data_IF_333299053062
#
_entry.id   IF_333299053062
#
_cell.length_a   1.000
_cell.length_b   1.000
_cell.length_c   1.000
_cell.angle_alpha   90.00
_cell.angle_beta   90.00
_cell.angle_gamma   90.00
#
_symmetry.space_group_name_H-M   'P 1'
#
loop_
_entity.id
_entity.type
_entity.pdbx_description
1 polymer ?
#
# COMPACT_ATOMS: atom_id res chain seq x y z
N UNK A 1 41.09 9.70 -27.25
CA UNK A 1 39.95 10.22 -26.50
C UNK A 1 39.68 9.60 -25.38
N UNK A 2 39.86 8.39 -24.67
CA UNK A 2 39.79 7.81 -23.55
C UNK A 2 40.08 8.66 -22.43
N UNK A 3 41.47 9.35 -22.10
CA UNK A 3 42.09 10.28 -20.97
C UNK A 3 41.34 11.53 -21.13
N UNK A 4 40.60 12.27 -22.37
CA UNK A 4 39.51 13.20 -22.14
C UNK A 4 38.41 12.56 -21.62
N UNK A 5 37.50 11.86 -21.80
CA UNK A 5 36.29 11.32 -21.34
C UNK A 5 36.38 11.31 -20.14
N UNK A 6 37.65 10.26 -19.39
CA UNK A 6 37.65 10.21 -17.64
C UNK A 6 37.79 11.82 -17.50
N UNK A 7 38.95 12.63 -18.07
CA UNK A 7 39.06 14.27 -17.26
C UNK A 7 37.57 14.84 -17.53
N UNK A 8 36.39 14.87 -18.19
CA UNK A 8 34.93 15.27 -18.04
C UNK A 8 34.22 14.92 -17.36
N UNK A 9 34.64 13.60 -16.19
CA UNK A 9 33.69 13.25 -15.57
C UNK A 9 33.89 14.13 -13.87
N UNK A 10 32.50 14.39 -13.46
CA UNK A 10 32.21 14.90 -12.13
C UNK A 10 33.51 14.38 -10.90
N UNK A 11 34.06 15.15 -10.40
CA UNK A 11 34.47 14.71 -9.09
C UNK A 11 34.00 14.09 -8.18
N UNK A 12 32.50 14.72 -8.23
CA UNK A 12 31.35 13.41 -7.19
C UNK A 12 30.21 13.28 -7.71
N UNK A 13 29.52 12.53 -7.30
CA UNK A 13 28.42 12.10 -7.48
C UNK A 13 27.07 12.11 -6.45
N UNK A 14 26.59 12.56 -6.92
CA UNK A 14 25.44 12.86 -5.56
C UNK A 14 24.11 11.77 -5.52
N UNK A 15 23.60 11.04 -4.78
CA UNK A 15 22.71 10.42 -4.50
C UNK A 15 21.80 10.34 -3.09
N UNK A 16 20.33 10.45 -3.36
CA UNK A 16 19.52 11.20 -2.52
C UNK A 16 18.76 9.65 -1.53
N UNK A 17 18.60 9.69 -0.70
CA UNK A 17 18.55 8.77 0.31
C UNK A 17 17.36 9.07 1.35
N UNK A 18 15.56 8.29 1.21
CA UNK A 18 15.06 8.43 2.17
C UNK A 18 14.82 7.81 3.63
N UNK A 19 15.09 8.20 4.77
CA UNK A 19 15.42 7.27 5.66
C UNK A 19 14.34 7.86 7.11
N UNK A 20 13.37 6.69 7.64
CA UNK A 20 12.53 7.03 8.38
C UNK A 20 13.25 6.62 9.58
N UNK A 21 13.22 7.98 10.40
CA UNK A 21 14.12 7.93 12.05
C UNK A 21 13.02 7.79 12.57
N UNK A 22 13.25 7.80 14.30
CA UNK A 22 12.53 7.82 15.41
C UNK A 22 11.71 6.79 16.27
N UNK A 23 10.28 7.43 16.00
CA UNK A 23 10.20 6.00 17.14
C UNK A 23 8.90 5.48 15.88
N UNK A 24 9.47 4.00 15.41
CA UNK A 24 8.79 3.31 13.95
C UNK A 24 7.36 2.83 14.57
N UNK A 25 6.79 2.51 16.20
CA UNK A 25 5.72 1.75 16.37
C UNK A 25 4.85 2.30 16.17
N UNK A 26 4.35 3.34 16.24
CA UNK A 26 3.39 4.18 15.48
C UNK A 26 3.40 4.13 13.99
N UNK A 27 3.73 3.85 13.29
CA UNK A 27 3.81 3.56 11.86
C UNK A 27 4.46 2.10 11.29
N UNK A 28 4.63 1.25 12.61
CA UNK A 28 5.11 0.21 12.09
C UNK A 28 4.70 -0.58 10.69
N UNK A 29 3.30 -0.90 10.73
CA UNK A 29 2.45 -1.33 9.70
C UNK A 29 2.33 -0.57 8.60
N UNK A 30 2.98 0.59 8.68
CA UNK A 30 2.92 0.94 6.85
C UNK A 30 4.18 0.67 6.52
N UNK A 31 5.46 0.58 7.25
CA UNK A 31 7.04 0.28 6.82
C UNK A 31 7.12 -0.75 6.10
N UNK A 32 7.89 -1.04 4.93
CA UNK A 32 7.44 -2.01 4.18
C UNK A 32 8.08 -3.58 4.34
N UNK A 33 8.04 -4.39 4.12
CA UNK A 33 8.25 -5.58 4.65
C UNK A 33 9.44 -6.11 3.96
N UNK A 34 10.14 -5.54 3.12
CA UNK A 34 10.99 -5.81 2.16
C UNK A 34 12.23 -4.74 2.69
N UNK A 35 13.00 -5.20 2.55
CA UNK A 35 14.70 -4.47 3.19
C UNK A 35 14.38 -4.05 4.39
N UNK A 36 13.97 -5.23 4.98
CA UNK A 36 14.19 -4.54 6.95
C UNK A 36 15.86 -4.12 7.11
N UNK A 37 16.55 -3.61 6.42
CA UNK A 37 17.90 -2.82 7.04
C UNK A 37 17.79 -1.79 7.46
N UNK A 38 18.13 -1.28 8.65
CA UNK A 38 18.88 -0.56 10.01
C UNK A 38 20.48 -0.09 9.68
N UNK A 39 19.90 1.44 9.21
CA UNK A 39 21.61 2.26 8.72
C UNK A 39 21.42 3.12 9.60
N UNK A 40 23.13 3.27 10.19
CA UNK A 40 23.37 3.97 10.94
C UNK A 40 24.25 5.07 10.08
N UNK A 41 24.10 6.51 9.93
CA UNK A 41 24.60 7.14 9.07
C UNK A 41 25.41 8.24 10.17
N UNK A 42 26.50 8.95 9.84
CA UNK A 42 27.07 9.67 10.34
C UNK A 42 27.24 10.99 8.67
N UNK A 43 27.23 12.43 9.09
CA UNK A 43 27.82 13.48 8.01
C UNK A 43 29.47 13.43 8.99
N UNK A 44 30.12 13.80 8.11
CA UNK A 44 31.35 14.79 8.29
C UNK A 44 31.73 15.53 9.06
N UNK A 45 30.20 16.53 8.87
CA UNK A 45 30.06 17.35 10.35
C UNK A 45 29.43 17.25 11.83
N UNK A 46 29.86 15.83 11.53
CA UNK A 46 29.43 15.10 13.11
C UNK A 46 28.03 14.48 13.56
N UNK A 47 26.93 14.93 12.33
CA UNK A 47 25.77 14.80 12.25
C UNK A 47 25.40 13.09 12.46
N UNK A 48 24.73 12.17 13.47
CA UNK A 48 23.83 10.91 12.99
C UNK A 48 22.59 10.61 13.10
N UNK A 49 21.99 9.81 12.12
CA UNK A 49 21.26 9.34 12.44
C UNK A 49 20.60 7.80 11.68
N UNK A 50 19.65 7.44 12.78
CA UNK A 50 19.68 5.74 12.62
C UNK A 50 17.88 5.78 12.32
N UNK A 51 18.50 4.98 11.17
CA UNK A 51 16.58 4.60 10.51
C UNK A 51 16.48 3.80 9.24
N UNK A 52 15.37 3.23 8.82
CA UNK A 52 15.68 2.69 7.98
C UNK A 52 15.14 3.02 6.25
N UNK A 53 15.85 2.69 5.65
CA UNK A 53 16.13 3.37 4.51
C UNK A 53 14.87 3.02 3.54
N UNK A 54 14.05 3.43 3.24
CA UNK A 54 12.58 3.97 1.74
C UNK A 54 12.75 4.26 0.98
N UNK A 55 12.15 3.69 -0.08
CA UNK A 55 11.92 4.37 -1.49
C UNK A 55 11.09 5.34 -1.61
N UNK A 56 11.62 6.67 -2.37
CA UNK A 56 10.66 7.58 -2.88
C UNK A 56 9.57 7.29 -2.96
N UNK A 57 9.02 6.69 -3.55
CA UNK A 57 7.58 5.88 -3.83
C UNK A 57 6.95 5.45 -2.73
N UNK A 58 7.73 5.26 -1.72
CA UNK A 58 6.75 4.29 -0.22
C UNK A 58 6.28 6.06 0.50
N UNK A 59 7.83 6.97 0.61
CA UNK A 59 7.37 8.57 1.34
C UNK A 59 6.31 9.06 1.13
N UNK A 60 5.69 9.23 -0.18
CA UNK A 60 5.06 9.76 -0.93
C UNK A 60 3.64 8.89 -0.57
N UNK A 61 3.34 7.48 -0.54
CA UNK A 61 2.40 7.05 -0.10
C UNK A 61 2.38 6.62 1.14
N UNK A 62 3.08 6.54 2.19
CA UNK A 62 3.07 6.29 4.01
C UNK A 62 2.55 7.75 4.39
N UNK A 63 2.63 9.08 3.86
CA UNK A 63 2.58 10.53 4.44
C UNK A 63 1.73 11.28 3.36
N UNK A 64 1.01 10.43 2.34
CA UNK A 64 -0.27 11.06 1.40
C UNK A 64 -1.30 11.31 2.56
N UNK A 65 -1.10 12.87 3.29
CA UNK A 65 -2.31 13.33 4.59
C UNK A 65 -3.51 13.43 4.01
N UNK A 66 -3.95 13.39 2.68
CA UNK A 66 -5.18 13.91 2.03
C UNK A 66 -6.37 12.87 2.31
N UNK A 67 -7.27 13.86 3.09
CA UNK A 67 -8.28 12.92 3.48
C UNK A 67 -9.07 12.88 2.14
N UNK A 68 -8.97 11.45 1.50
CA UNK A 68 -9.77 11.27 0.52
C UNK A 68 -11.66 11.14 0.95
N UNK A 69 -12.06 12.54 1.06
CA UNK A 69 -13.40 12.48 1.63
C UNK A 69 -14.01 11.99 0.25
N UNK A 70 -14.41 10.62 0.09
CA UNK A 70 -15.55 10.08 -1.23
C UNK A 70 -15.98 9.25 -0.29
N UNK A 71 -17.88 8.93 -0.55
CA UNK A 71 -18.44 8.08 0.39
C UNK A 71 -18.35 7.04 -0.38
N UNK A 72 -19.08 5.99 0.59
CA UNK A 72 -19.14 4.32 0.41
C UNK A 72 -19.41 4.22 -0.99
N UNK A 73 -20.36 4.09 -1.79
CA UNK A 73 -20.87 3.87 -2.73
C UNK A 73 -20.00 4.63 -3.98
N UNK A 74 -18.94 5.67 -3.60
CA UNK A 74 -18.65 6.30 -4.72
C UNK A 74 -17.06 5.30 -4.81
N UNK A 75 -16.86 4.76 -3.69
CA UNK A 75 -15.47 4.28 -3.67
C UNK A 75 -15.79 2.62 -4.18
N UNK A 76 -17.45 2.18 -3.81
CA UNK A 76 -17.55 0.93 -4.27
C UNK A 76 -16.97 0.74 -6.02
N UNK A 77 -18.20 1.84 -6.23
CA UNK A 77 -18.37 2.40 -7.72
C UNK A 77 -16.24 2.35 -8.08
N UNK A 78 -15.48 3.19 -7.46
CA UNK A 78 -14.22 3.04 -7.89
C UNK A 78 -13.36 1.73 -8.14
N UNK A 79 -13.50 1.30 -6.96
CA UNK A 79 -13.03 -0.12 -7.32
C UNK A 79 -13.73 -1.03 -7.79
N UNK A 80 -15.23 -1.06 -8.13
CA UNK A 80 -16.12 -2.57 -8.73
C UNK A 80 -15.61 -1.62 -10.38
N UNK A 81 -16.18 -0.61 -11.13
CA UNK A 81 -15.81 -0.01 -12.33
C UNK A 81 -14.22 0.22 -13.01
N UNK A 82 -13.94 1.42 -12.17
CA UNK A 82 -12.73 2.03 -12.30
C UNK A 82 -11.14 1.20 -11.72
N UNK A 83 -11.42 0.35 -11.05
CA UNK A 83 -10.43 -0.73 -10.87
C UNK A 83 -9.50 0.12 -9.96
N UNK A 84 -10.32 0.87 -9.01
CA UNK A 84 -8.89 1.40 -8.01
C UNK A 84 -8.70 0.68 -6.68
N UNK A 85 -7.79 0.60 -5.98
CA UNK A 85 -7.29 0.26 -5.47
C UNK A 85 -7.47 1.37 -3.46
N UNK A 86 -8.40 0.62 -2.66
CA UNK A 86 -8.80 1.36 -1.36
C UNK A 86 -7.40 1.04 -0.25
N UNK A 87 -7.14 1.75 0.13
CA UNK A 87 -5.78 1.60 1.07
C UNK A 87 -6.59 2.04 2.48
N UNK A 88 -7.20 1.24 3.49
CA UNK A 88 -7.36 1.41 4.59
C UNK A 88 -6.83 1.36 5.64
N UNK A 89 -7.24 2.08 6.91
CA UNK A 89 -7.12 2.37 8.14
C UNK A 89 -6.29 0.39 8.60
N UNK A 90 -5.18 0.45 9.46
CA UNK A 90 -4.50 -1.21 9.76
C UNK A 90 -3.78 -2.05 8.37
N UNK A 91 -3.37 -1.51 7.51
CA UNK A 91 -2.66 -1.25 6.56
C UNK A 91 -3.46 -2.30 5.73
N UNK A 92 -5.02 -2.56 5.48
CA UNK A 92 -5.64 -3.13 4.97
C UNK A 92 -6.30 -2.72 3.35
N UNK A 93 -6.09 -3.43 2.09
CA UNK A 93 -6.39 -2.69 0.77
C UNK A 93 -7.87 -3.70 0.39
N UNK A 94 -8.56 -2.85 -0.29
CA UNK A 94 -9.77 -3.34 -0.91
C UNK A 94 -9.31 -3.30 -2.69
N UNK A 95 -9.21 -4.19 -3.59
CA UNK A 95 -8.98 -4.05 -4.96
C UNK A 95 -9.73 -5.16 -5.69
N UNK A 96 -9.67 -4.86 -7.09
CA UNK A 96 -10.34 -6.20 -7.94
C UNK A 96 -8.76 -7.42 -7.77
N UNK A 97 -9.47 -8.68 -7.77
CA UNK A 97 -8.45 -9.76 -8.07
C UNK A 97 -9.82 -10.31 -9.20
N UNK A 98 -8.82 -11.42 -9.56
CA UNK A 98 -9.79 -12.01 -10.93
C UNK A 98 -9.01 -13.49 -10.02
N UNK A 99 -10.43 -14.17 -10.04
CA UNK A 99 -10.58 -15.30 -9.12
C UNK A 99 -11.51 -16.39 -9.97
N UNK A 100 -10.94 -17.36 -10.70
CA UNK A 100 -11.55 -18.47 -11.19
C UNK A 100 -12.09 -17.60 -12.72
N UNK A 101 -11.32 -17.13 -13.18
CA UNK A 101 -12.38 -15.70 -14.62
C UNK A 101 -13.12 -14.86 -13.98
N UNK A 102 -13.21 -14.89 -12.87
CA UNK A 102 -14.37 -14.02 -12.16
C UNK A 102 -13.87 -13.05 -11.50
N UNK A 103 -13.88 -11.41 -11.61
CA UNK A 103 -13.67 -10.18 -11.37
C UNK A 103 -14.12 -10.11 -9.84
N UNK A 104 -13.62 -10.06 -8.69
CA UNK A 104 -14.05 -10.00 -7.59
C UNK A 104 -13.46 -8.86 -6.68
N UNK A 105 -14.22 -8.40 -5.72
CA UNK A 105 -13.24 -7.20 -4.68
C UNK A 105 -12.75 -7.88 -3.35
N UNK A 106 -11.89 -8.00 -3.58
CA UNK A 106 -10.84 -9.15 -2.42
C UNK A 106 -10.73 -7.94 -1.33
N UNK A 107 -10.65 -8.45 0.09
CA UNK A 107 -10.00 -7.73 0.62
C UNK A 107 -8.76 -8.32 1.12
N UNK A 108 -7.38 -7.59 0.88
CA UNK A 108 -6.20 -7.95 1.60
C UNK A 108 -5.62 -7.55 2.75
N UNK A 109 -4.76 -8.50 3.54
CA UNK A 109 -3.97 -7.25 4.72
C UNK A 109 -4.63 -7.77 6.14
N UNK A 110 -5.92 -8.38 6.00
CA UNK A 110 -6.64 -8.82 7.02
C UNK A 110 -5.93 -9.96 8.33
N UNK A 111 -6.08 -9.60 9.34
CA UNK A 111 -4.92 -10.67 10.65
C UNK A 111 -6.06 -12.33 10.59
N UNK A 112 -5.89 -12.75 11.34
CA UNK A 112 -7.05 -14.12 11.68
C UNK A 112 -7.69 -13.82 12.62
N UNK A 113 -7.27 -12.56 13.86
CA UNK A 113 -8.43 -12.52 14.75
C UNK A 113 -9.26 -11.07 14.10
N UNK A 114 -9.45 -11.13 12.48
CA UNK A 114 -10.18 -10.17 12.55
C UNK A 114 -11.23 -10.90 11.22
N UNK A 115 -10.70 -12.36 11.23
CA UNK A 115 -11.78 -13.20 10.37
C UNK A 115 -13.03 -13.07 10.63
N UNK A 116 -13.82 -13.30 11.87
CA UNK A 116 -15.31 -13.74 12.79
C UNK A 116 -16.03 -12.28 12.34
N UNK A 117 -14.87 -10.99 12.55
CA UNK A 117 -15.67 -9.38 12.80
C UNK A 117 -15.62 -9.47 11.32
N UNK A 118 -15.17 -9.84 10.20
CA UNK A 118 -15.38 -9.26 8.65
C UNK A 118 -16.14 -10.17 8.11
N UNK A 119 -16.58 -11.34 8.75
CA UNK A 119 -17.79 -12.45 8.06
C UNK A 119 -18.81 -11.91 8.43
N UNK A 120 -18.73 -11.29 10.21
CA UNK A 120 -20.11 -10.87 10.47
C UNK A 120 -20.70 -9.13 9.66
N UNK A 121 -19.96 -8.80 9.01
CA UNK A 121 -20.05 -7.46 8.57
C UNK A 121 -20.70 -7.72 7.09
N UNK A 122 -20.41 -9.19 6.95
CA UNK A 122 -21.33 -9.69 5.50
C UNK A 122 -19.68 -9.94 4.22
N UNK A 123 -18.66 -10.24 5.09
CA UNK A 123 -17.39 -9.92 3.68
C UNK A 123 -18.27 -11.83 3.84
N UNK A 124 -17.65 -12.15 2.09
CA UNK A 124 -17.69 -13.82 1.77
C UNK A 124 -16.31 -14.50 2.11
N UNK A 125 -16.49 -15.61 2.51
CA UNK A 125 -15.11 -16.15 2.80
C UNK A 125 -14.92 -17.36 1.70
N UNK A 126 -13.95 -17.57 0.74
CA UNK A 126 -13.61 -18.66 -0.01
C UNK A 126 -11.81 -19.32 0.88
N UNK A 127 -11.48 -20.95 1.02
CA UNK A 127 -10.64 -21.42 0.68
C UNK A 127 -10.23 -21.08 -0.66
N UNK A 128 -9.13 -20.70 -1.49
CA UNK A 128 -8.72 -20.85 -2.67
C UNK A 128 -6.69 -21.39 -2.81
N UNK A 129 -6.02 -22.18 -3.69
CA UNK A 129 -4.96 -22.42 -3.12
C UNK A 129 -4.80 -22.68 -1.91
N UNK A 130 -5.46 -23.24 -0.65
CA UNK A 130 -5.18 -23.48 0.50
C UNK A 130 -4.58 -22.22 1.12
N UNK A 131 -5.15 -20.95 0.87
CA UNK A 131 -5.21 -20.02 1.83
C UNK A 131 -6.99 -19.21 1.98
N UNK A 132 -7.03 -18.68 2.99
CA UNK A 132 -8.06 -18.10 3.10
C UNK A 132 -8.08 -16.60 2.45
N UNK A 133 -9.70 -16.69 1.89
CA UNK A 133 -9.52 -15.20 1.49
C UNK A 133 -10.83 -14.46 1.26
N UNK A 134 -10.82 -13.50 1.87
CA UNK A 134 -12.50 -12.24 2.04
C UNK A 134 -12.75 -11.45 0.70
N UNK A 135 -14.07 -11.25 0.68
CA UNK A 135 -14.31 -10.89 -0.83
C UNK A 135 -15.61 -10.18 -0.41
N UNK A 136 -15.55 -9.03 -0.78
CA UNK A 136 -16.95 -7.79 -0.87
C UNK A 136 -17.84 -8.33 -1.42
N UNK A 137 -19.41 -8.64 -1.69
CA UNK A 137 -20.09 -9.28 -2.53
C UNK A 137 -20.57 -7.99 -3.06
N UNK A 138 -20.40 -7.83 -5.05
CA UNK A 138 -20.54 -7.40 -5.83
C UNK A 138 -21.99 -6.81 -6.53
N UNK A 139 -22.83 -7.47 -5.26
CA UNK A 139 -24.34 -7.02 -6.22
C UNK A 139 -24.83 -6.07 -5.21
N UNK A 140 -26.38 -6.26 -4.63
CA UNK A 140 -27.11 -5.12 -4.72
C UNK A 140 -26.42 -4.36 -2.78
N UNK A 141 -25.88 -5.60 -2.45
CA UNK A 141 -25.72 -5.57 -0.08
C UNK A 141 -24.00 -5.02 -0.53
N UNK A 142 -22.90 -4.90 -1.92
CA UNK A 142 -21.78 -4.83 -1.67
C UNK A 142 -21.41 -3.47 -1.11
N UNK A 143 -22.31 -2.42 -1.57
CA UNK A 143 -21.94 -0.79 -0.87
C UNK A 143 -21.91 -0.73 0.41
N UNK A 144 -22.94 -1.14 1.05
CA UNK A 144 -23.22 -1.51 2.38
C UNK A 144 -22.50 -2.27 3.13
N UNK A 145 -21.94 -3.25 2.38
CA UNK A 145 -20.69 -4.17 3.41
C UNK A 145 -19.56 -3.37 3.28
N UNK A 146 -19.36 -2.74 2.14
CA UNK A 146 -18.08 -1.56 2.27
C UNK A 146 -18.70 -0.64 3.33
N UNK A 147 -19.22 0.02 3.16
CA UNK A 147 -20.00 1.08 4.38
C UNK A 147 -19.79 0.54 5.85
N UNK A 148 -19.99 -0.77 6.29
CA UNK A 148 -19.49 -0.96 7.45
C UNK A 148 -17.99 -1.35 7.57
N UNK A 149 -17.44 -1.95 6.47
CA UNK A 149 -16.23 -2.00 6.82
C UNK A 149 -15.50 -0.47 6.94
N UNK A 150 -15.57 0.41 6.30
CA UNK A 150 -15.26 1.55 6.18
C UNK A 150 -15.37 2.67 7.47
N UNK A 151 -16.38 2.37 8.44
CA UNK A 151 -16.95 2.82 9.38
C UNK A 151 -16.26 2.38 10.61
N UNK A 152 -15.68 0.97 10.72
CA UNK A 152 -14.44 0.43 11.18
C UNK A 152 -12.79 0.89 10.67
N UNK A 153 -13.22 0.60 9.83
CA UNK A 153 -11.36 0.69 8.97
C UNK A 153 -11.66 1.97 7.93
N UNK A 154 -11.10 3.44 8.76
CA UNK A 154 -11.56 4.47 7.66
C UNK A 154 -10.38 4.51 6.48
N UNK A 155 -10.74 4.70 5.32
CA UNK A 155 -10.70 5.11 4.10
C UNK A 155 -9.20 5.86 4.74
N UNK A 156 -7.50 5.29 4.06
CA UNK A 156 -6.57 6.16 4.47
C UNK A 156 -6.55 6.63 2.46
N UNK A 157 -6.37 6.08 1.65
CA UNK A 157 -6.20 6.67 0.60
C UNK A 157 -6.66 6.05 -0.54
N UNK A 158 -7.07 6.27 -1.69
CA UNK A 158 -7.69 5.62 -3.28
C UNK A 158 -6.27 5.86 -3.94
N UNK A 159 -5.73 4.68 -4.65
CA UNK A 159 -4.93 4.49 -5.67
C UNK A 159 -5.75 4.21 -6.95
N UNK A 160 -5.38 4.77 -7.94
CA UNK A 160 -5.22 4.70 -9.50
C UNK A 160 -5.21 3.17 -9.34
N UNK A 161 -6.20 2.42 -10.59
CA UNK A 161 -5.78 0.82 -11.09
C UNK A 161 -4.13 0.92 -11.04
N UNK A 162 -3.29 0.01 -10.53
CA UNK A 162 -1.65 -0.43 -10.48
C UNK A 162 -1.96 -0.68 -12.08
N UNK A 163 -1.50 0.11 -13.04
CA UNK A 163 -0.99 -0.14 -14.62
C UNK A 163 -0.48 -1.49 -14.57
N UNK A 164 -0.75 -2.45 -15.65
CA UNK A 164 0.46 -3.81 -15.59
C UNK A 164 1.36 -3.04 -15.70
N UNK A 165 2.98 -3.30 -15.30
CA UNK A 165 3.94 -2.43 -15.62
C UNK A 165 4.07 -2.96 -17.01
N UNK A 166 3.89 -1.87 -17.80
CA UNK A 166 4.64 -1.86 -19.13
C UNK A 166 6.19 -2.18 -18.82
N UNK A 167 6.79 -3.36 -19.16
CA UNK A 167 8.04 -3.67 -19.37
C UNK A 167 8.58 -3.12 -20.70
N UNK A 168 9.12 -2.01 -20.16
CA UNK A 168 9.97 -1.16 -21.49
C UNK A 168 11.12 -1.55 -21.34
N UNK A 169 11.36 -2.41 -23.03
CA UNK A 169 12.63 -3.08 -23.67
C UNK A 169 13.73 -1.87 -23.55
#
# INVERSE_FOLDING_TARGET
AWNAEVADLPAFTETTLHIVTGLLLPIWRRLPTEGCRVYRLQTDDGERVIGRQVSPAWVAEAFDETPTAIGPAEAFAGVQVRGETLHLADAMTVRRSLVMGVQRLELVGFTDGMVSRLKAMGLMSEIIAWKLRLFIPTGANGASVLAALLSRHPLARVAPRAGGAHVAA
#
